data_IF_108505277739
#
_entry.id   IF_108505277739
#
_cell.length_a   1.000
_cell.length_b   1.000
_cell.length_c   1.000
_cell.angle_alpha   90.00
_cell.angle_beta   90.00
_cell.angle_gamma   90.00
#
_symmetry.space_group_name_H-M   'P 1'
#
loop_
_entity.id
_entity.type
_entity.pdbx_description
1 polymer ?
#
# COMPACT_ATOMS: atom_id res chain seq x y z
N UNK A 1 30.27 20.61 -5.05
CA UNK A 1 29.74 20.50 -3.38
C UNK A 1 28.25 21.09 -3.68
N UNK A 2 28.14 19.51 -3.59
CA UNK A 2 26.38 19.00 -4.00
C UNK A 2 25.80 20.00 -2.95
N UNK A 3 24.67 21.06 -3.45
CA UNK A 3 23.56 21.86 -3.18
C UNK A 3 22.56 21.53 -2.46
N UNK A 4 22.10 21.39 -0.90
CA UNK A 4 20.91 20.62 -0.19
C UNK A 4 20.37 21.88 -0.09
N UNK A 5 19.25 21.49 -0.16
CA UNK A 5 18.14 22.14 0.24
C UNK A 5 17.35 22.06 1.40
N UNK A 6 16.66 23.20 2.05
CA UNK A 6 15.48 22.94 3.82
C UNK A 6 14.53 23.36 2.93
N UNK A 7 13.47 22.94 3.43
CA UNK A 7 12.09 23.08 3.34
C UNK A 7 11.72 23.11 5.04
N UNK A 8 11.16 24.07 5.23
CA UNK A 8 10.67 24.29 6.83
C UNK A 8 9.52 24.31 6.83
N UNK A 9 8.78 23.87 8.12
CA UNK A 9 7.60 23.68 8.65
C UNK A 9 7.25 23.89 10.65
N UNK A 10 6.44 24.44 11.09
CA UNK A 10 6.40 24.44 12.19
C UNK A 10 6.70 23.74 13.17
N UNK A 11 6.19 22.28 12.20
CA UNK A 11 6.90 20.48 13.02
C UNK A 11 7.62 19.97 12.27
N UNK A 12 8.31 20.22 11.64
CA UNK A 12 9.55 19.58 10.89
C UNK A 12 10.44 20.46 10.29
N UNK A 13 11.79 20.24 9.41
CA UNK A 13 12.45 20.69 8.42
C UNK A 13 13.10 19.41 7.93
N UNK A 14 12.73 19.47 6.73
CA UNK A 14 13.37 18.59 5.50
C UNK A 14 14.64 19.12 4.35
N UNK A 15 15.81 18.42 4.64
CA UNK A 15 16.49 18.57 3.35
C UNK A 15 16.60 17.46 2.58
N UNK A 16 16.78 18.28 0.73
CA UNK A 16 16.65 17.42 -0.19
C UNK A 16 18.07 17.38 -0.90
N UNK A 17 18.09 16.70 -1.74
CA UNK A 17 19.37 16.58 -1.98
C UNK A 17 19.11 15.97 -3.45
N UNK A 18 19.16 16.52 -5.37
CA UNK A 18 18.86 15.91 -5.99
C UNK A 18 17.36 14.71 -6.33
N UNK A 19 16.47 15.56 -5.25
CA UNK A 19 15.14 15.38 -4.94
C UNK A 19 14.89 13.88 -4.25
N UNK A 20 16.08 13.70 -3.32
CA UNK A 20 16.39 12.58 -2.60
C UNK A 20 16.23 13.41 -1.27
N UNK A 21 14.73 13.26 -0.17
CA UNK A 21 14.85 13.12 1.47
C UNK A 21 15.94 12.39 2.05
N UNK A 22 17.19 13.55 2.57
CA UNK A 22 17.73 12.81 3.33
C UNK A 22 18.00 13.33 4.85
N UNK A 23 17.50 14.02 4.93
CA UNK A 23 17.36 14.37 6.73
C UNK A 23 15.88 15.30 6.72
N UNK A 24 15.15 14.83 8.34
CA UNK A 24 14.24 15.15 8.81
C UNK A 24 14.17 15.53 10.24
N UNK A 25 13.84 16.40 10.34
CA UNK A 25 14.10 16.86 11.63
C UNK A 25 12.70 16.81 12.33
N UNK A 26 12.70 16.46 13.59
CA UNK A 26 10.98 16.31 13.81
C UNK A 26 11.24 17.43 14.77
N UNK A 27 10.87 18.71 14.97
CA UNK A 27 10.43 19.67 15.53
C UNK A 27 9.67 19.22 17.26
N UNK A 28 8.54 18.35 16.82
CA UNK A 28 7.53 18.19 17.86
C UNK A 28 7.96 17.46 18.79
N UNK A 29 9.44 16.40 18.44
CA UNK A 29 10.03 15.58 19.44
C UNK A 29 11.70 15.66 18.96
N UNK A 30 11.78 16.75 18.93
CA UNK A 30 13.40 17.64 19.29
C UNK A 30 14.37 16.08 18.06
N UNK A 31 13.99 15.35 17.61
CA UNK A 31 14.94 14.76 16.72
C UNK A 31 15.08 14.86 15.41
N UNK A 32 16.66 14.14 15.43
CA UNK A 32 16.85 14.60 13.58
C UNK A 32 17.44 13.52 13.20
N UNK A 33 17.12 12.98 11.87
CA UNK A 33 17.20 11.90 11.12
C UNK A 33 18.18 12.26 10.02
N UNK A 34 18.99 12.04 9.88
CA UNK A 34 20.05 12.45 8.55
C UNK A 34 21.19 11.42 8.60
N UNK A 35 21.60 11.17 7.03
CA UNK A 35 22.47 10.71 6.69
C UNK A 35 23.54 11.94 5.34
N UNK A 36 24.43 11.09 5.21
CA UNK A 36 25.54 11.75 4.85
C UNK A 36 25.32 11.70 3.43
N UNK A 37 24.47 10.68 3.06
CA UNK A 37 24.83 10.53 0.96
C UNK A 37 23.20 10.14 0.94
N UNK A 38 22.96 10.42 -0.74
CA UNK A 38 21.52 10.11 -0.82
C UNK A 38 22.18 8.95 -1.97
N UNK A 39 21.32 7.60 -2.05
CA UNK A 39 21.42 6.82 -3.00
C UNK A 39 20.23 7.36 -4.64
N UNK A 40 20.77 6.50 -5.41
CA UNK A 40 19.44 6.88 -6.81
C UNK A 40 18.17 6.13 -6.29
N UNK A 41 17.40 7.26 -6.02
CA UNK A 41 16.12 7.02 -5.23
C UNK A 41 14.97 7.68 -5.74
N UNK A 42 14.96 8.41 -6.82
CA UNK A 42 14.11 9.46 -7.14
C UNK A 42 14.52 9.27 -9.18
N UNK A 43 13.06 9.32 -9.55
CA UNK A 43 13.09 8.26 -10.59
C UNK A 43 11.85 8.26 -11.55
N UNK A 44 12.41 8.00 -13.22
CA UNK A 44 11.12 6.79 -14.00
C UNK A 44 11.16 6.35 -14.44
N UNK A 45 10.29 4.81 -14.43
CA UNK A 45 10.46 3.58 -14.94
C UNK A 45 9.62 3.69 -16.45
N UNK A 46 10.54 3.27 -17.28
CA UNK A 46 9.58 3.33 -19.14
C UNK A 46 10.20 2.23 -19.76
N UNK A 47 9.24 1.96 -20.43
CA UNK A 47 8.84 0.76 -21.73
C UNK A 47 10.66 0.44 -22.06
N UNK A 48 10.51 1.97 -22.87
CA UNK A 48 11.70 2.12 -23.79
C UNK A 48 13.16 2.44 -23.10
N UNK A 49 13.42 3.38 -22.42
CA UNK A 49 14.46 3.93 -21.82
C UNK A 49 14.84 3.23 -20.45
N UNK A 50 13.64 1.94 -20.45
CA UNK A 50 14.22 1.70 -18.83
C UNK A 50 14.38 2.62 -17.43
N UNK A 51 14.71 2.13 -16.62
CA UNK A 51 14.68 3.00 -15.31
C UNK A 51 16.22 4.06 -15.42
N UNK A 52 15.40 5.19 -15.03
CA UNK A 52 16.30 6.62 -15.22
C UNK A 52 16.12 7.10 -13.61
N UNK A 53 17.87 7.05 -12.92
CA UNK A 53 17.82 7.43 -11.86
C UNK A 53 18.23 8.73 -11.41
N UNK A 54 18.24 9.46 -10.34
CA UNK A 54 18.43 10.42 -9.98
C UNK A 54 20.39 10.69 -9.70
N UNK A 55 21.21 9.55 -10.30
CA UNK A 55 22.36 9.46 -10.06
C UNK A 55 22.96 10.31 -11.49
N UNK A 56 22.60 10.23 -12.44
CA UNK A 56 22.72 10.71 -14.04
C UNK A 56 22.13 11.83 -14.51
N UNK A 57 21.09 12.79 -14.20
CA UNK A 57 20.27 13.51 -14.66
C UNK A 57 21.03 15.10 -14.63
N UNK A 58 20.32 15.79 -16.15
CA UNK A 58 21.14 17.43 -15.60
C UNK A 58 19.54 17.51 -14.06
N UNK A 59 20.10 18.39 -13.09
CA UNK A 59 19.42 18.65 -12.43
C UNK A 59 19.19 20.18 -12.27
N UNK A 60 17.95 20.69 -11.86
CA UNK A 60 17.98 21.81 -11.18
C UNK A 60 16.71 21.97 -10.45
N UNK A 61 16.63 23.40 -9.81
CA UNK A 61 16.10 23.09 -8.45
C UNK A 61 15.54 24.71 -8.47
N UNK A 62 14.19 24.79 -7.75
CA UNK A 62 13.65 26.35 -7.95
C UNK A 62 13.20 26.32 -5.98
N UNK A 63 13.66 27.02 -5.34
CA UNK A 63 13.04 27.42 -4.36
C UNK A 63 12.02 28.81 -4.14
N UNK A 64 10.80 28.66 -4.13
CA UNK A 64 9.60 29.93 -4.34
C UNK A 64 9.05 29.85 -2.66
N UNK A 65 9.38 31.04 -1.90
CA UNK A 65 8.29 30.98 -0.64
C UNK A 65 8.58 29.16 0.13
N UNK A 66 7.78 28.79 0.37
CA UNK A 66 7.51 27.02 0.82
C UNK A 66 7.17 26.31 0.49
N UNK A 67 8.07 26.05 -1.19
CA UNK A 67 7.72 25.09 -2.06
C UNK A 67 9.42 25.03 -2.67
N UNK A 68 9.86 24.14 -2.85
CA UNK A 68 10.73 23.48 -3.94
C UNK A 68 10.57 22.24 -4.52
N UNK A 69 10.60 23.44 -5.95
CA UNK A 69 10.52 22.22 -6.86
C UNK A 69 11.88 21.43 -7.14
N UNK A 70 12.24 20.29 -7.51
CA UNK A 70 13.23 19.59 -7.98
C UNK A 70 12.88 18.86 -10.03
N UNK A 71 13.46 19.80 -10.58
CA UNK A 71 13.26 18.65 -12.35
C UNK A 71 14.25 18.11 -12.39
N UNK A 72 14.40 17.00 -12.58
CA UNK A 72 15.73 15.80 -13.25
C UNK A 72 14.88 15.67 -14.58
N UNK A 73 16.35 15.55 -15.81
CA UNK A 73 16.26 15.92 -17.13
C UNK A 73 17.51 14.77 -17.56
N UNK A 74 16.74 13.48 -18.26
CA UNK A 74 16.83 12.76 -18.93
C UNK A 74 17.61 12.57 -20.26
N UNK A 75 18.57 12.54 -21.04
CA UNK A 75 18.26 12.88 -22.41
C UNK A 75 19.79 11.32 -22.87
N UNK A 76 19.09 10.99 -23.75
CA UNK A 76 19.91 9.59 -24.28
C UNK A 76 19.31 9.39 -25.75
N UNK A 77 20.39 9.58 -26.67
CA UNK A 77 19.65 9.11 -28.31
C UNK A 77 18.29 8.79 -28.66
N UNK A 78 17.71 9.72 -28.86
CA UNK A 78 16.33 9.89 -29.10
C UNK A 78 15.34 9.34 -28.22
N UNK A 79 15.29 9.36 -27.05
CA UNK A 79 14.45 9.72 -25.72
C UNK A 79 15.12 10.76 -24.86
N UNK A 80 13.99 11.51 -24.04
CA UNK A 80 13.87 12.65 -23.35
C UNK A 80 12.97 12.31 -22.16
N UNK A 81 13.10 11.82 -20.42
CA UNK A 81 12.34 12.12 -19.93
C UNK A 81 12.51 13.21 -18.85
N UNK A 82 11.86 13.93 -18.11
CA UNK A 82 11.31 14.79 -17.64
C UNK A 82 10.70 14.22 -16.10
N UNK A 83 11.15 14.66 -15.03
CA UNK A 83 10.32 14.65 -13.70
C UNK A 83 10.85 15.56 -13.25
N UNK A 84 9.53 16.43 -12.40
CA UNK A 84 9.42 17.25 -11.95
C UNK A 84 9.16 16.89 -10.29
N UNK A 85 9.41 16.92 -9.41
CA UNK A 85 9.12 16.62 -7.93
C UNK A 85 9.27 18.18 -6.96
N UNK A 86 8.08 18.06 -6.38
CA UNK A 86 7.56 19.34 -5.71
C UNK A 86 7.44 18.75 -4.26
N UNK A 87 8.32 19.85 -3.57
CA UNK A 87 7.54 19.28 -2.00
C UNK A 87 6.75 20.41 -1.52
N UNK A 88 6.24 20.96 -0.96
CA UNK A 88 5.50 21.85 -0.22
C UNK A 88 4.97 22.23 1.03
N UNK A 89 5.60 23.16 2.03
CA UNK A 89 5.56 23.15 3.31
C UNK A 89 4.13 24.15 3.61
N UNK A 90 3.57 23.36 4.27
CA UNK A 90 2.01 23.65 4.81
C UNK A 90 1.89 24.25 6.29
N UNK A 91 1.31 25.13 6.06
CA UNK A 91 0.86 25.82 7.37
C UNK A 91 0.50 24.92 8.88
N UNK A 92 0.26 24.25 8.89
CA UNK A 92 -0.42 23.45 9.60
C UNK A 92 1.09 22.12 10.01
N UNK A 93 2.19 22.27 9.29
CA UNK A 93 3.23 21.71 10.00
C UNK A 93 3.62 20.49 8.94
N UNK A 94 2.88 19.76 8.04
CA UNK A 94 3.24 19.08 7.36
C UNK A 94 4.26 19.20 6.15
N UNK A 95 4.09 18.38 4.94
CA UNK A 95 5.01 18.79 4.22
C UNK A 95 4.29 17.45 2.63
N UNK A 96 3.70 18.11 1.93
CA UNK A 96 3.54 17.48 0.79
C UNK A 96 4.14 17.22 -0.65
N UNK A 97 4.43 16.41 -0.82
CA UNK A 97 5.07 15.90 -1.96
C UNK A 97 4.27 15.14 -3.42
N UNK A 98 4.51 15.45 -4.22
CA UNK A 98 4.03 15.17 -5.74
C UNK A 98 4.82 15.22 -6.94
N UNK A 99 4.85 14.25 -7.49
CA UNK A 99 5.52 14.80 -9.22
C UNK A 99 4.48 14.53 -10.46
N UNK A 100 5.58 14.98 -11.33
CA UNK A 100 4.94 15.01 -12.76
C UNK A 100 6.08 14.38 -13.13
N UNK A 101 5.68 13.60 -14.77
CA UNK A 101 6.40 13.07 -15.56
C UNK A 101 6.01 13.83 -16.98
N UNK A 102 7.19 14.04 -17.80
CA UNK A 102 6.92 14.12 -19.31
C UNK A 102 8.10 13.11 -19.71
N UNK A 103 8.20 12.53 -21.24
CA UNK A 103 8.33 11.69 -21.48
C UNK A 103 8.47 12.21 -23.14
N UNK A 104 9.71 11.91 -23.20
CA UNK A 104 9.63 12.27 -25.46
C UNK A 104 8.96 11.26 -26.27
N UNK A 105 8.75 10.06 -25.56
CA UNK A 105 8.04 8.56 -26.29
C UNK A 105 7.17 8.23 -25.22
N UNK A 106 6.06 7.69 -25.65
CA UNK A 106 5.12 6.70 -24.68
C UNK A 106 5.27 5.23 -24.35
N UNK A 107 5.42 5.09 -23.43
CA UNK A 107 5.69 4.10 -22.59
C UNK A 107 6.00 4.09 -21.09
N UNK A 108 5.63 5.30 -20.44
CA UNK A 108 5.57 5.44 -19.02
C UNK A 108 4.99 4.75 -18.00
N UNK A 109 5.63 3.52 -17.03
CA UNK A 109 4.99 2.71 -16.17
C UNK A 109 4.83 3.52 -14.63
N UNK A 110 5.98 3.84 -13.96
CA UNK A 110 5.70 4.89 -12.97
C UNK A 110 6.68 6.11 -12.72
N UNK A 111 6.55 6.87 -11.52
CA UNK A 111 6.92 8.19 -11.10
C UNK A 111 7.51 7.43 -9.49
N UNK A 112 8.38 7.52 -9.08
CA UNK A 112 9.44 7.57 -7.90
C UNK A 112 9.92 8.68 -7.52
N UNK A 113 9.58 9.02 -5.93
CA UNK A 113 10.34 9.50 -5.45
C UNK A 113 10.99 8.83 -4.25
N UNK A 114 11.87 9.26 -3.43
CA UNK A 114 12.61 8.61 -1.99
C UNK A 114 13.22 8.97 -0.87
N UNK A 115 13.85 8.79 0.19
CA UNK A 115 14.20 9.46 1.45
C UNK A 115 14.66 8.31 1.64
N UNK A 116 16.49 8.62 2.77
CA UNK A 116 17.08 7.80 3.35
C UNK A 116 16.88 8.38 4.63
N UNK A 117 17.32 7.48 5.60
CA UNK A 117 17.06 7.82 7.02
C UNK A 117 18.30 6.54 7.54
N UNK A 118 18.67 6.93 9.02
CA UNK A 118 19.61 6.10 9.75
C UNK A 118 18.64 4.73 10.35
N UNK A 119 19.89 3.74 10.29
CA UNK A 119 19.07 2.21 11.11
C UNK A 119 19.31 2.74 12.58
N UNK A 120 19.75 3.81 12.48
CA UNK A 120 19.32 4.21 14.52
C UNK A 120 17.58 4.41 14.87
N UNK A 121 16.99 4.07 13.76
CA UNK A 121 15.61 4.81 13.90
C UNK A 121 14.59 3.37 13.31
N UNK A 122 13.45 2.92 13.78
CA UNK A 122 12.96 1.95 13.21
C UNK A 122 11.80 2.44 12.23
N UNK A 123 11.84 1.36 10.80
CA UNK A 123 10.83 1.83 9.52
C UNK A 123 9.57 0.43 9.94
N UNK A 124 8.40 1.06 9.98
CA UNK A 124 7.26 -0.21 9.60
C UNK A 124 6.38 0.23 8.69
N UNK A 125 6.46 -1.03 8.22
CA UNK A 125 5.35 -1.21 6.83
C UNK A 125 4.47 -1.83 7.29
N UNK A 126 3.25 -1.94 6.94
CA UNK A 126 1.88 -2.04 6.91
C UNK A 126 2.04 -2.93 5.56
N UNK A 127 2.73 -3.75 5.65
CA UNK A 127 2.71 -5.05 4.47
C UNK A 127 3.01 -6.18 4.96
N UNK A 128 2.07 -7.17 4.26
CA UNK A 128 2.50 -8.52 4.95
C UNK A 128 1.78 -8.75 6.78
N UNK A 129 0.63 -8.19 6.86
CA UNK A 129 0.10 -8.40 8.52
C UNK A 129 1.09 -7.08 9.07
N UNK A 130 2.14 -6.71 8.95
CA UNK A 130 2.92 -5.40 9.42
C UNK A 130 4.38 -6.06 9.79
N UNK A 131 5.10 -5.06 9.01
CA UNK A 131 6.70 -5.54 9.63
C UNK A 131 7.26 -4.31 10.40
N UNK A 132 8.18 -4.40 10.77
CA UNK A 132 9.05 -3.40 12.07
C UNK A 132 10.11 -4.11 11.35
N UNK A 133 10.99 -2.89 10.78
CA UNK A 133 12.55 -3.27 10.67
C UNK A 133 13.01 -2.17 11.51
N UNK A 134 15.02 -2.85 11.93
CA UNK A 134 15.42 -2.25 12.63
C UNK A 134 17.07 -2.59 11.98
N UNK A 135 18.06 -1.89 12.84
CA UNK A 135 19.36 -2.29 12.22
C UNK A 135 19.80 -3.71 12.19
N UNK A 136 18.84 -4.81 12.95
CA UNK A 136 19.53 -5.99 13.33
C UNK A 136 18.47 -6.68 12.14
N UNK A 137 17.50 -6.10 11.47
CA UNK A 137 16.81 -6.78 10.21
C UNK A 137 17.84 -7.28 8.97
N UNK A 138 17.92 -8.68 9.20
CA UNK A 138 18.46 -9.09 7.86
C UNK A 138 17.43 -9.31 6.52
N UNK A 139 17.23 -8.76 5.93
CA UNK A 139 16.38 -9.00 4.56
C UNK A 139 17.02 -8.40 3.34
N UNK A 140 16.89 -9.44 2.18
CA UNK A 140 17.05 -8.57 1.08
C UNK A 140 16.28 -7.75 0.38
N UNK A 141 16.19 -6.30 -0.60
CA UNK A 141 15.95 -5.46 -0.59
C UNK A 141 14.43 -5.77 -1.45
N UNK A 142 13.31 -5.22 -0.45
CA UNK A 142 11.75 -5.63 -0.77
C UNK A 142 11.01 -4.99 -1.60
N UNK A 143 10.49 -5.24 -2.22
CA UNK A 143 9.21 -4.66 -3.18
C UNK A 143 8.03 -4.85 -2.68
N UNK A 144 6.86 -4.19 -2.33
CA UNK A 144 5.01 -3.82 -1.69
C UNK A 144 4.59 -2.96 -2.83
N UNK A 145 3.37 -4.26 -3.71
CA UNK A 145 2.95 -3.40 -4.29
C UNK A 145 1.97 -3.73 -3.53
N UNK A 146 0.78 -1.86 -3.64
CA UNK A 146 -0.40 -1.70 -2.83
C UNK A 146 -1.77 -2.54 -3.95
N UNK A 147 -2.62 -2.87 -3.59
CA UNK A 147 -3.47 -3.29 -2.75
C UNK A 147 -3.17 -4.40 -1.97
N UNK A 148 -2.01 -5.41 -2.71
CA UNK A 148 -1.83 -6.97 -2.42
C UNK A 148 -0.31 -6.79 -1.21
N UNK A 149 0.33 -6.62 -1.58
CA UNK A 149 1.60 -6.97 -0.10
C UNK A 149 2.08 -5.70 0.67
N UNK A 150 1.62 -4.59 -0.25
CA UNK A 150 1.32 -3.15 1.06
C UNK A 150 -0.04 -3.05 0.89
N UNK A 151 -0.39 -3.27 2.56
CA UNK A 151 -1.96 -3.70 2.91
C UNK A 151 -2.93 -2.17 2.90
N UNK A 152 -2.00 -1.34 3.36
CA UNK A 152 -2.25 0.41 3.89
C UNK A 152 -1.71 1.32 3.58
N UNK A 153 -1.71 2.08 2.90
CA UNK A 153 -0.84 3.10 1.90
C UNK A 153 0.04 4.36 2.99
N UNK A 154 0.91 3.72 4.03
CA UNK A 154 1.81 4.40 4.67
C UNK A 154 2.57 3.53 4.92
N UNK A 155 3.71 4.31 5.45
CA UNK A 155 4.58 3.80 6.30
C UNK A 155 5.21 4.39 7.44
N UNK A 156 5.77 4.54 8.75
CA UNK A 156 5.80 5.00 9.94
C UNK A 156 7.59 4.87 10.47
N UNK A 157 8.18 6.04 10.60
CA UNK A 157 9.76 6.12 10.83
C UNK A 157 9.48 6.20 12.15
N UNK A 158 10.06 5.33 13.11
CA UNK A 158 9.86 6.05 14.93
C UNK A 158 11.18 5.91 14.95
N UNK A 159 11.88 7.31 15.80
CA UNK A 159 12.60 7.37 16.73
C UNK A 159 12.26 7.08 18.11
N UNK A 160 13.26 7.57 19.00
CA UNK A 160 13.38 7.47 20.35
C UNK A 160 11.82 8.47 21.04
N UNK A 161 12.07 9.73 20.21
CA UNK A 161 11.05 10.36 21.30
C UNK A 161 9.50 10.40 20.13
N UNK A 162 9.18 10.20 19.06
CA UNK A 162 8.68 10.55 17.77
C UNK A 162 9.13 10.06 16.86
N UNK A 163 8.31 10.02 15.63
CA UNK A 163 8.30 9.96 14.30
C UNK A 163 7.57 10.80 13.33
N UNK A 164 7.77 9.98 12.00
CA UNK A 164 7.12 10.49 10.94
C UNK A 164 5.78 9.26 10.15
N UNK A 165 5.09 10.14 9.76
CA UNK A 165 4.15 9.26 9.22
C UNK A 165 4.45 9.58 7.47
N UNK A 166 4.23 8.77 6.78
CA UNK A 166 4.07 9.15 5.48
C UNK A 166 3.23 8.85 5.28
N UNK A 167 2.49 8.57 3.95
CA UNK A 167 1.03 8.22 3.43
C UNK A 167 0.63 9.13 2.28
N UNK A 168 -0.03 7.97 1.56
CA UNK A 168 -0.77 8.32 0.04
C UNK A 168 -1.98 8.90 0.71
N UNK A 169 -2.06 9.79 0.25
CA UNK A 169 -3.34 10.86 0.18
C UNK A 169 -4.43 10.16 -1.26
N UNK A 170 -4.91 9.03 -1.14
CA UNK A 170 -5.58 8.42 -2.23
C UNK A 170 -6.56 7.37 -2.02
N UNK A 171 -7.52 7.28 -2.95
CA UNK A 171 -8.92 6.70 -2.11
C UNK A 171 -8.90 5.19 -2.79
N UNK A 172 -7.19 4.53 -2.55
CA UNK A 172 -7.64 3.34 -3.41
C UNK A 172 -7.45 3.00 -4.35
N UNK A 173 -7.58 4.11 -5.39
CA UNK A 173 -7.69 3.84 -7.10
C UNK A 173 -6.53 3.52 -7.69
N UNK A 174 -5.10 3.85 -6.94
CA UNK A 174 -3.87 4.06 -7.50
C UNK A 174 -3.14 2.86 -7.27
N UNK A 175 -2.69 2.08 -8.27
CA UNK A 175 -1.56 1.32 -8.00
C UNK A 175 -0.44 1.79 -7.54
N UNK A 176 0.35 1.30 -6.78
CA UNK A 176 1.75 2.20 -5.74
C UNK A 176 2.34 1.22 -5.46
N UNK A 177 3.90 1.08 -5.41
CA UNK A 177 4.80 0.70 -5.06
C UNK A 177 5.86 1.07 -4.17
N UNK A 178 6.22 0.13 -2.77
CA UNK A 178 6.75 0.60 -2.09
C UNK A 178 8.33 0.27 -1.69
N UNK A 179 9.56 0.56 -2.29
CA UNK A 179 10.35 0.00 -2.31
C UNK A 179 11.42 -0.05 -1.18
N UNK A 180 12.25 -0.81 -0.45
CA UNK A 180 12.89 -0.82 0.96
C UNK A 180 14.13 -1.59 0.93
N UNK A 181 15.30 -1.22 1.05
CA UNK A 181 16.38 -2.09 1.44
C UNK A 181 16.69 -1.10 2.36
N UNK A 182 18.10 -2.11 3.31
CA UNK A 182 18.68 -2.03 4.22
C UNK A 182 20.21 -2.07 4.14
N UNK A 183 20.73 -1.17 3.88
CA UNK A 183 22.94 -1.14 3.29
C UNK A 183 23.44 0.08 3.98
N UNK A 184 24.36 -0.23 4.21
CA UNK A 184 25.38 1.09 4.69
C UNK A 184 24.91 1.92 6.31
N UNK A 185 23.99 1.05 6.96
CA UNK A 185 23.12 1.20 8.18
C UNK A 185 22.34 2.25 7.93
N UNK A 186 21.60 1.92 6.78
CA UNK A 186 20.72 2.89 6.36
C UNK A 186 19.32 2.31 5.65
N UNK A 187 18.08 2.81 5.75
CA UNK A 187 17.06 2.94 5.06
C UNK A 187 16.87 3.13 3.74
N UNK A 188 16.97 2.68 3.09
CA UNK A 188 16.63 3.27 1.16
C UNK A 188 14.84 3.07 1.37
N UNK A 189 13.88 4.12 0.96
CA UNK A 189 12.73 3.97 0.83
C UNK A 189 12.07 4.53 -0.23
N UNK A 190 11.48 3.82 -1.03
CA UNK A 190 11.19 4.73 -2.49
C UNK A 190 9.50 4.58 -2.33
N UNK A 191 8.55 5.27 -2.94
CA UNK A 191 7.37 5.82 -3.12
C UNK A 191 7.28 5.79 -4.79
N UNK A 192 6.30 4.31 -5.47
CA UNK A 192 6.00 4.64 -6.58
C UNK A 192 4.80 4.52 -6.81
N UNK A 193 4.30 5.74 -7.14
CA UNK A 193 2.87 5.79 -8.02
C UNK A 193 3.14 5.17 -10.04
N UNK A 194 2.33 4.31 -10.01
CA UNK A 194 2.08 3.49 -11.37
C UNK A 194 0.96 3.90 -12.12
N UNK A 195 1.42 4.53 -13.29
CA UNK A 195 0.45 4.92 -14.26
C UNK A 195 -0.73 3.68 -14.14
N UNK A 196 -2.05 3.87 -14.91
CA UNK A 196 -2.70 2.98 -15.05
C UNK A 196 -2.58 2.20 -16.51
N UNK A 197 -2.23 0.53 -16.62
CA UNK A 197 -2.03 -0.04 -17.83
C UNK A 197 -3.15 0.54 -18.83
N UNK A 198 -2.70 0.53 -20.49
CA UNK A 198 -1.59 0.01 -21.43
C UNK A 198 -0.40 1.42 -20.87
N UNK A 199 0.49 0.59 -20.83
CA UNK A 199 1.66 1.74 -20.40
C UNK A 199 2.24 2.24 -21.76
N UNK A 200 1.80 1.45 -23.10
CA UNK A 200 2.83 1.64 -24.08
C UNK A 200 2.00 3.15 -25.11
N UNK A 201 0.95 3.32 -24.62
CA UNK A 201 0.43 4.93 -24.73
C UNK A 201 0.26 6.05 -23.28
N UNK A 202 1.09 6.34 -22.80
CA UNK A 202 1.31 6.87 -22.00
C UNK A 202 2.60 7.80 -21.79
N UNK A 203 2.82 9.35 -22.19
CA UNK A 203 3.48 9.90 -22.06
C UNK A 203 3.76 10.61 -20.98
N UNK A 204 2.71 11.22 -20.09
CA UNK A 204 2.84 12.18 -19.08
C UNK A 204 2.09 10.89 -18.01
N UNK A 205 2.09 11.64 -17.10
CA UNK A 205 1.95 10.97 -15.72
C UNK A 205 1.97 12.14 -14.26
N UNK A 206 0.93 11.99 -13.37
CA UNK A 206 1.16 12.80 -11.92
C UNK A 206 0.87 11.66 -10.63
N UNK A 207 1.80 11.73 -9.82
CA UNK A 207 1.47 10.90 -9.03
C UNK A 207 0.83 10.88 -7.69
N UNK A 208 0.48 10.41 -6.91
CA UNK A 208 -0.75 10.48 -6.18
C UNK A 208 -0.08 11.66 -4.90
N UNK A 209 -0.49 12.43 -4.11
CA UNK A 209 -0.21 13.41 -3.43
C UNK A 209 0.41 12.64 -2.01
N UNK A 210 1.41 12.67 -1.90
CA UNK A 210 2.36 12.11 -0.69
C UNK A 210 1.80 13.01 0.44
N UNK A 211 1.51 12.73 2.08
CA UNK A 211 1.94 13.46 2.92
C UNK A 211 2.73 12.92 4.22
N UNK A 212 3.57 13.97 4.68
CA UNK A 212 4.90 13.71 5.50
C UNK A 212 4.15 14.43 6.53
N UNK A 213 3.97 13.46 7.96
CA UNK A 213 3.24 14.23 9.25
C UNK A 213 4.55 13.82 10.67
N UNK A 214 5.16 14.59 10.99
CA UNK A 214 5.90 14.75 12.10
C UNK A 214 4.77 14.10 13.47
N UNK A 215 4.90 13.19 14.24
CA UNK A 215 4.12 13.09 15.26
C UNK A 215 5.50 12.33 16.68
N UNK A 216 4.89 12.92 17.81
CA UNK A 216 5.41 12.89 18.96
C UNK A 216 5.13 11.39 20.04
N UNK A 217 5.86 10.75 20.61
CA UNK A 217 5.63 9.75 21.40
C UNK A 217 5.81 8.16 20.59
N UNK A 218 4.71 7.25 21.12
CA UNK A 218 4.67 6.08 19.88
C UNK A 218 4.19 5.78 18.72
N UNK A 219 4.36 4.78 17.94
CA UNK A 219 4.20 4.69 16.62
C UNK A 219 2.90 4.57 16.18
N UNK A 220 1.81 4.55 17.34
CA UNK A 220 0.93 4.02 17.20
C UNK A 220 0.01 5.71 17.25
N UNK A 221 0.80 6.52 17.66
CA UNK A 221 0.05 7.90 17.75
C UNK A 221 -0.13 8.05 15.85
N UNK A 222 1.03 7.82 15.37
CA UNK A 222 1.47 8.13 13.39
C UNK A 222 -0.04 6.80 13.04
N UNK A 223 0.07 5.52 13.47
CA UNK A 223 -0.86 4.68 13.10
C UNK A 223 -2.14 5.34 13.57
N UNK A 224 -2.45 6.21 14.27
CA UNK A 224 -4.01 6.37 14.77
C UNK A 224 -4.12 7.97 13.83
N UNK A 225 -3.27 8.77 13.58
CA UNK A 225 -3.34 9.38 12.84
C UNK A 225 -3.61 8.69 11.12
N UNK A 226 -2.75 7.97 10.83
CA UNK A 226 -3.48 7.09 9.39
C UNK A 226 -5.12 6.68 9.62
N UNK A 227 -5.29 6.03 10.14
CA UNK A 227 -6.48 5.26 10.96
C UNK A 227 -7.64 6.24 10.86
N UNK A 228 -7.41 7.79 11.47
CA UNK A 228 -8.50 8.71 11.26
C UNK A 228 -8.59 8.93 9.93
N UNK A 229 -7.50 9.17 9.09
CA UNK A 229 -7.61 9.72 7.72
C UNK A 229 -8.19 8.74 6.26
N UNK A 230 -7.44 7.73 7.10
CA UNK A 230 -8.61 6.22 6.45
C UNK A 230 -9.98 6.24 6.62
N UNK A 231 -10.00 6.21 7.59
CA UNK A 231 -12.20 5.98 8.30
C UNK A 231 -12.29 7.38 7.30
N UNK A 232 -12.34 8.58 7.81
CA UNK A 232 -12.93 9.40 7.07
C UNK A 232 -12.95 9.46 5.50
N UNK A 233 -11.67 9.41 4.72
CA UNK A 233 -11.67 8.99 3.37
C UNK A 233 -12.63 7.40 2.92
N UNK A 234 -12.21 6.40 3.27
CA UNK A 234 -13.03 5.45 2.88
C UNK A 234 -14.11 5.40 3.20
N UNK A 235 -14.92 5.69 4.50
CA UNK A 235 -16.08 6.34 4.71
C UNK A 235 -16.21 4.45 5.63
N UNK A 236 -15.35 4.52 6.75
CA UNK A 236 -15.24 2.96 7.20
C UNK A 236 -16.15 2.94 8.33
N UNK A 237 -15.93 4.07 9.67
CA UNK A 237 -17.19 4.47 10.38
C UNK A 237 -18.84 4.33 9.98
N UNK A 238 -19.09 4.62 8.50
CA UNK A 238 -20.33 4.14 7.99
C UNK A 238 -20.26 2.74 7.31
N UNK A 239 -19.27 2.24 6.69
CA UNK A 239 -19.58 0.62 6.88
C UNK A 239 -19.71 0.06 8.19
N UNK A 240 -19.10 0.59 8.97
CA UNK A 240 -19.18 -0.61 10.25
C UNK A 240 -20.44 -0.40 10.73
N UNK A 241 -21.22 0.47 11.16
CA UNK A 241 -22.58 0.57 11.40
C UNK A 241 -23.71 -0.53 10.40
N UNK A 242 -22.61 -0.52 9.15
CA UNK A 242 -23.88 -1.76 8.61
C UNK A 242 -23.54 -3.11 9.59
N UNK A 243 -22.35 -3.19 9.93
CA UNK A 243 -21.89 -4.54 10.15
C UNK A 243 -22.89 -5.29 11.73
N UNK A 244 -23.65 -6.23 11.41
CA UNK A 244 -23.81 -7.73 12.23
C UNK A 244 -23.19 -7.32 13.74
N UNK A 245 -24.18 -6.69 14.77
CA UNK A 245 -23.01 -6.97 15.94
C UNK A 245 -22.74 -8.38 16.54
N UNK A 246 -23.25 -9.48 16.43
CA UNK A 246 -22.75 -10.97 16.47
C UNK A 246 -21.14 -10.62 15.54
N UNK A 247 -20.89 -10.14 14.91
CA UNK A 247 -19.46 -10.31 14.17
C UNK A 247 -17.99 -10.01 15.27
N UNK A 248 -18.83 -9.17 16.19
CA UNK A 248 -17.59 -8.62 17.14
C UNK A 248 -17.68 -9.99 18.17
N UNK A 249 -18.20 -10.65 18.13
CA UNK A 249 -18.28 -12.01 19.35
C UNK A 249 -17.60 -13.22 18.61
N UNK A 250 -17.22 -12.88 17.52
CA UNK A 250 -16.58 -14.17 16.54
C UNK A 250 -14.85 -14.26 17.56
N UNK A 251 -14.98 -15.59 17.42
CA UNK A 251 -13.36 -15.60 18.50
C UNK A 251 -12.89 -16.82 17.24
N UNK A 252 -13.45 -17.74 16.86
CA UNK A 252 -13.11 -18.95 16.23
C UNK A 252 -13.66 -19.65 15.08
N UNK A 253 -12.47 -19.14 13.99
CA UNK A 253 -13.28 -19.80 12.45
C UNK A 253 -12.94 -21.08 11.93
N UNK A 254 -13.62 -22.03 11.97
CA UNK A 254 -13.90 -23.38 11.35
C UNK A 254 -13.94 -23.90 10.16
N UNK A 255 -12.79 -23.85 9.47
CA UNK A 255 -12.85 -24.89 7.71
C UNK A 255 -14.10 -26.02 7.78
N UNK A 256 -15.01 -25.82 7.83
CA UNK A 256 -15.69 -27.77 7.04
C UNK A 256 -17.24 -26.96 6.56
N UNK A 257 -17.74 -28.25 6.32
CA UNK A 257 -18.75 -28.21 4.90
C UNK A 257 -19.79 -28.64 6.27
N UNK A 258 -19.83 -29.06 7.61
CA UNK A 258 -21.00 -29.22 8.48
C UNK A 258 -21.86 -30.60 7.61
N UNK A 259 -21.43 -31.66 7.17
CA UNK A 259 -21.76 -32.73 6.34
C UNK A 259 -21.76 -33.36 7.53
N UNK A 260 -21.24 -33.92 8.64
CA UNK A 260 -21.24 -34.67 9.55
C UNK A 260 -21.65 -33.88 11.44
N UNK A 261 -22.84 -34.68 11.53
CA UNK A 261 -23.57 -33.84 12.84
C UNK A 261 -22.86 -34.51 13.64
N UNK A 262 -22.51 -35.63 14.28
CA UNK A 262 -21.74 -35.68 15.17
C UNK A 262 -20.17 -35.42 15.49
N UNK A 263 -19.61 -34.72 14.20
CA UNK A 263 -18.51 -34.07 14.44
C UNK A 263 -19.43 -32.34 14.78
N UNK A 264 -19.83 -31.78 14.20
CA UNK A 264 -20.78 -30.44 14.74
C UNK A 264 -21.46 -30.69 16.29
N UNK A 265 -21.71 -31.66 16.50
CA UNK A 265 -22.27 -31.58 18.24
C UNK A 265 -20.91 -31.72 18.74
N UNK A 266 -19.72 -32.45 18.73
CA UNK A 266 -18.56 -32.68 19.51
C UNK A 266 -17.60 -31.18 19.20
N UNK A 267 -18.26 -30.45 18.15
CA UNK A 267 -17.40 -29.61 18.19
C UNK A 267 -18.29 -28.13 19.33
N UNK A 268 -19.69 -28.17 19.65
CA UNK A 268 -19.91 -27.66 20.02
C UNK A 268 -19.66 -27.63 21.66
N UNK A 269 -19.74 -29.12 21.88
CA UNK A 269 -19.22 -29.35 23.27
C UNK A 269 -17.83 -28.69 23.53
N UNK A 270 -16.99 -28.15 22.74
CA UNK A 270 -15.25 -27.98 23.06
C UNK A 270 -15.56 -26.49 22.88
N UNK A 271 -16.26 -25.78 22.10
CA UNK A 271 -16.31 -24.71 21.70
C UNK A 271 -17.61 -23.59 22.13
N UNK A 272 -17.51 -22.28 22.40
CA UNK A 272 -18.28 -21.77 22.31
C UNK A 272 -19.51 -21.25 21.32
N UNK A 273 -20.54 -21.98 20.02
CA UNK A 273 -20.77 -21.88 18.63
C UNK A 273 -21.67 -20.49 18.43
N UNK A 274 -21.73 -19.53 19.22
CA UNK A 274 -22.14 -18.25 19.74
C UNK A 274 -21.10 -17.54 18.70
N UNK A 275 -19.94 -18.07 19.36
CA UNK A 275 -18.58 -17.04 18.91
C UNK A 275 -17.87 -17.74 18.09
N UNK A 276 -18.30 -18.63 17.17
CA UNK A 276 -17.62 -19.62 16.02
C UNK A 276 -18.05 -19.68 14.63
N UNK A 277 -17.42 -19.08 13.96
CA UNK A 277 -17.87 -18.96 12.55
C UNK A 277 -17.59 -20.35 11.81
N UNK A 278 -18.53 -20.89 11.08
CA UNK A 278 -18.44 -22.17 10.27
C UNK A 278 -17.88 -21.63 8.85
N UNK A 279 -16.90 -21.51 8.21
CA UNK A 279 -16.27 -20.83 6.74
C UNK A 279 -16.91 -22.54 5.79
N UNK A 280 -17.42 -22.34 5.10
CA UNK A 280 -18.14 -23.49 4.71
C UNK A 280 -17.45 -23.09 2.80
N UNK A 281 -17.03 -24.28 2.48
CA UNK A 281 -16.58 -23.87 0.70
C UNK A 281 -16.99 -24.89 0.23
N UNK A 282 -17.64 -25.85 0.74
CA UNK A 282 -18.40 -26.74 -0.56
C UNK A 282 -19.59 -27.56 -0.19
N UNK A 283 -20.39 -25.78 -0.39
CA UNK A 283 -22.22 -25.46 -0.18
C UNK A 283 -22.77 -25.78 -1.72
N UNK A 284 -21.95 -25.74 -2.83
CA UNK A 284 -22.47 -25.40 -4.15
C UNK A 284 -22.96 -26.84 -4.82
N UNK A 285 -23.70 -26.87 -5.58
CA UNK A 285 -24.05 -28.27 -6.39
C UNK A 285 -22.83 -28.86 -7.16
N UNK A 286 -21.85 -27.85 -7.95
CA UNK A 286 -20.98 -28.00 -8.73
C UNK A 286 -19.46 -28.32 -7.80
N UNK A 287 -19.39 -28.15 -6.36
CA UNK A 287 -18.55 -28.18 -5.60
C UNK A 287 -17.35 -26.94 -5.40
N UNK A 288 -16.53 -26.57 -4.62
CA UNK A 288 -15.38 -26.09 -4.35
C UNK A 288 -14.61 -25.47 -5.77
N UNK A 289 -14.55 -24.13 -6.62
CA UNK A 289 -13.72 -23.95 -6.49
C UNK A 289 -13.50 -24.36 -8.61
N UNK A 290 -15.37 -24.54 -9.12
CA UNK A 290 -15.77 -24.80 -9.83
C UNK A 290 -17.20 -24.07 -10.48
N UNK A 291 -16.95 -23.78 -11.46
CA UNK A 291 -18.44 -23.53 -12.51
C UNK A 291 -18.78 -22.42 -11.82
N UNK A 292 -17.96 -21.05 -11.49
CA UNK A 292 -17.87 -19.71 -10.66
C UNK A 292 -18.47 -19.17 -12.62
N UNK A 293 -19.55 -17.89 -12.52
CA UNK A 293 -20.63 -17.69 -11.09
C UNK A 293 -21.69 -18.39 -10.71
N UNK A 294 -21.54 -19.35 -11.20
CA UNK A 294 -23.14 -20.37 -10.68
C UNK A 294 -22.55 -20.62 -9.29
N UNK A 295 -23.89 -19.92 -8.43
CA UNK A 295 -24.04 -20.24 -6.51
C UNK A 295 -24.74 -20.65 -6.52
N UNK A 296 -25.65 -21.96 -7.13
CA UNK A 296 -26.65 -22.75 -6.89
C UNK A 296 -26.11 -23.54 -5.52
N UNK A 297 -27.11 -23.63 -4.71
CA UNK A 297 -26.74 -24.56 -3.33
C UNK A 297 -27.26 -25.94 -3.45
N UNK A 298 -26.26 -26.51 -3.12
CA UNK A 298 -26.90 -28.72 -3.04
C UNK A 298 -28.05 -28.44 -2.27
N UNK A 299 -29.07 -29.42 -3.08
CA UNK A 299 -30.48 -29.93 -2.51
C UNK A 299 -30.62 -29.42 -1.07
N UNK A 300 -29.58 -30.32 0.21
CA UNK A 300 -29.85 -30.85 1.33
C UNK A 300 -28.96 -29.51 1.77
N UNK A 301 -28.14 -28.64 1.29
CA UNK A 301 -27.59 -27.23 2.33
C UNK A 301 -27.88 -26.84 2.78
N UNK A 302 -29.55 -26.41 2.81
CA UNK A 302 -30.39 -25.71 4.04
C UNK A 302 -30.72 -26.31 5.07
N UNK A 303 -30.93 -27.53 5.05
CA UNK A 303 -31.13 -28.67 6.39
C UNK A 303 -30.29 -28.55 6.81
N UNK A 304 -28.61 -28.87 6.18
CA UNK A 304 -27.56 -29.00 7.76
C UNK A 304 -27.47 -27.58 7.77
N UNK A 305 -27.57 -26.94 7.34
CA UNK A 305 -26.72 -25.31 8.10
C UNK A 305 -28.41 -25.20 8.79
N UNK A 306 -29.57 -25.40 8.52
CA UNK A 306 -30.50 -24.96 10.13
C UNK A 306 -29.93 -25.93 11.27
N UNK A 307 -29.64 -27.09 11.48
CA UNK A 307 -28.71 -28.00 12.20
C UNK A 307 -27.76 -27.38 12.78
N UNK A 308 -26.68 -26.78 11.88
CA UNK A 308 -25.76 -26.00 12.32
C UNK A 308 -25.58 -25.01 13.05
N UNK A 309 -26.83 -24.14 12.95
CA UNK A 309 -27.38 -22.72 13.49
C UNK A 309 -28.09 -23.45 14.73
N UNK A 310 -28.78 -24.13 14.96
CA UNK A 310 -29.79 -24.87 16.40
C UNK A 310 -28.33 -25.30 17.00
N UNK A 311 -27.41 -25.93 16.79
CA UNK A 311 -26.18 -25.88 17.97
C UNK A 311 -25.48 -24.34 18.09
N UNK A 312 -26.02 -23.20 17.85
CA UNK A 312 -25.67 -22.14 17.68
C UNK A 312 -24.37 -21.32 17.25
N UNK A 313 -23.71 -22.14 15.81
CA UNK A 313 -22.99 -21.67 15.10
C UNK A 313 -23.21 -20.62 14.16
N UNK A 314 -22.37 -19.57 13.53
CA UNK A 314 -22.35 -18.71 12.91
C UNK A 314 -21.66 -19.36 11.78
N UNK A 315 -22.05 -19.08 10.23
CA UNK A 315 -22.10 -19.74 8.79
C UNK A 315 -21.59 -18.91 8.21
N UNK A 316 -20.80 -18.68 7.73
CA UNK A 316 -19.92 -17.92 6.53
C UNK A 316 -19.79 -18.66 5.10
N UNK A 317 -20.36 -18.67 3.98
CA UNK A 317 -20.21 -19.05 2.64
C UNK A 317 -19.00 -18.88 2.27
N UNK A 318 -18.38 -19.92 1.13
CA UNK A 318 -17.06 -18.99 0.40
C UNK A 318 -18.05 -19.06 -0.94
N UNK A 319 -17.87 -17.29 -1.27
CA UNK A 319 -18.09 -16.84 -2.83
C UNK A 319 -16.63 -16.56 -2.88
N UNK A 320 -16.93 -17.27 -4.59
CA UNK A 320 -15.52 -16.47 -5.49
C UNK A 320 -16.10 -14.96 -5.70
N UNK A 321 -15.61 -14.00 -5.52
CA UNK A 321 -16.15 -12.74 -6.17
C UNK A 321 -15.47 -12.35 -7.53
N UNK A 322 -14.11 -12.71 -8.06
CA UNK A 322 -13.44 -12.33 -9.26
C UNK A 322 -13.40 -12.99 -10.41
N UNK A 323 -14.01 -13.99 -9.98
CA UNK A 323 -13.51 -15.60 -10.99
C UNK A 323 -14.58 -16.01 -11.90
N UNK A 324 -14.72 -16.14 -12.88
CA UNK A 324 -15.14 -17.18 -13.79
C UNK A 324 -14.81 -18.21 -13.86
N UNK A 325 -15.26 -19.55 -13.94
CA UNK A 325 -14.42 -20.30 -14.08
C UNK A 325 -14.69 -20.50 -15.77
N UNK A 326 -13.21 -21.17 -16.74
CA UNK A 326 -13.11 -21.51 -17.81
C UNK A 326 -14.64 -22.27 -18.73
N UNK A 327 -14.64 -23.53 -17.65
CA UNK A 327 -15.90 -24.65 -18.15
C UNK A 327 -17.16 -23.18 -18.21
N UNK A 328 -17.46 -22.74 -17.31
CA UNK A 328 -18.61 -22.06 -17.15
C UNK A 328 -19.48 -21.24 -18.80
N UNK A 329 -20.49 -21.54 -18.97
CA UNK A 329 -21.65 -21.14 -20.15
C UNK A 329 -21.56 -19.30 -20.26
N UNK A 330 -21.03 -18.87 -19.46
CA UNK A 330 -21.02 -17.41 -19.33
C UNK A 330 -19.80 -16.94 -20.11
N UNK A 331 -18.86 -17.56 -19.55
CA UNK A 331 -17.10 -17.43 -19.41
C UNK A 331 -16.87 -16.69 -20.97
N UNK A 332 -17.62 -17.10 -22.24
CA UNK A 332 -16.90 -16.12 -23.07
C UNK A 332 -17.69 -15.13 -23.48
N UNK A 333 -18.90 -14.52 -22.54
CA UNK A 333 -19.33 -13.36 -22.53
C UNK A 333 -18.62 -12.66 -21.61
N UNK A 334 -17.81 -12.58 -19.94
CA UNK A 334 -17.13 -12.15 -18.97
C UNK A 334 -15.49 -12.19 -19.55
N UNK A 335 -15.08 -12.85 -21.00
CA UNK A 335 -13.89 -12.98 -21.08
C UNK A 335 -13.25 -11.58 -21.89
N UNK A 336 -13.77 -10.55 -22.11
CA UNK A 336 -13.57 -9.66 -22.05
C UNK A 336 -13.27 -8.45 -21.03
N UNK A 337 -13.75 -8.39 -20.02
CA UNK A 337 -13.31 -7.98 -18.70
C UNK A 337 -12.10 -8.82 -18.33
N UNK A 338 -11.20 -9.88 -18.07
CA UNK A 338 -10.63 -10.00 -17.67
C UNK A 338 -9.36 -9.18 -17.11
N UNK A 339 -9.18 -9.56 -15.73
CA UNK A 339 -8.05 -8.99 -15.00
C UNK A 339 -6.92 -9.31 -15.63
N UNK A 340 -5.26 -8.15 -16.38
CA UNK A 340 -4.65 -8.52 -16.76
C UNK A 340 -3.49 -7.97 -16.32
N UNK A 341 -2.50 -8.59 -16.16
CA UNK A 341 -1.26 -8.20 -15.31
C UNK A 341 -0.86 -7.09 -16.14
N UNK A 342 -0.20 -5.97 -15.67
CA UNK A 342 -0.10 -4.99 -16.73
C UNK A 342 0.75 -4.97 -17.51
N UNK A 343 2.20 -5.94 -16.71
CA UNK A 343 3.45 -6.17 -17.59
C UNK A 343 3.42 -7.20 -18.62
N UNK A 344 2.61 -8.45 -18.49
CA UNK A 344 2.54 -9.55 -19.03
C UNK A 344 1.23 -10.07 -20.02
N UNK A 345 0.21 -9.22 -19.52
CA UNK A 345 -1.25 -9.50 -20.65
C UNK A 345 -2.20 -10.09 -19.78
#
# INVERSE_FOLDING_TARGET
>A
MMSIYLLRTPHMEIGVERGVIHLLVNRKAGETFSVPATPPLTGVRHLKSGEVWNDRPQVEHRLHGQELLVELRWREQGTGNLLQTRLRAQPEGDVLVTQKADCTLPGLIGLQWGLVIPDSCELLVPGYSGLRLSADSDFQPMQFNYPMEWEAQFVLIQGKRGGFLIYAEDNAERFKRLFVQHRSRQFWVGFETWCTAPFDKIQQAESVRWRIRAYSGSWLHGAAMYRQWAEETFGLAALRRTQPGWVDDIQTVIIDNGDDMDKMRALAERLNPRQTLLYIPDWRRDGYDRNYPDYTPREDFPQRMEQARRLGFRIMLHVNYFGCTPENPVYEQMKPYHFRDPFSG
#
